data_IF_760155755618
#
_entry.id   IF_760155755618
#
_cell.length_a   1.000
_cell.length_b   1.000
_cell.length_c   1.000
_cell.angle_alpha   90.00
_cell.angle_beta   90.00
_cell.angle_gamma   90.00
#
_symmetry.space_group_name_H-M   'P 1'
#
loop_
_entity.id
_entity.type
_entity.pdbx_description
1 polymer ?
#
# COMPACT_ATOMS: atom_id res chain seq x y z
N UNK A 1 -2.16 7.10 6.22
CA UNK A 1 -1.50 6.47 7.09
C UNK A 1 -0.26 6.74 6.92
N UNK A 2 0.78 5.54 7.59
CA UNK A 2 2.41 5.94 7.21
C UNK A 2 2.76 4.75 7.29
N UNK A 3 3.98 4.29 6.66
CA UNK A 3 4.71 3.22 6.23
C UNK A 3 6.14 4.20 6.86
N UNK A 4 7.09 3.21 7.18
CA UNK A 4 8.46 3.37 7.18
C UNK A 4 9.21 2.47 6.32
N UNK A 5 10.49 2.94 6.94
CA UNK A 5 12.02 1.97 5.76
C UNK A 5 11.88 0.57 6.40
N UNK A 6 10.99 -0.23 7.35
CA UNK A 6 10.64 -1.27 7.56
C UNK A 6 9.83 -1.99 7.48
N UNK A 7 8.48 -1.53 6.31
CA UNK A 7 6.92 -1.66 6.13
C UNK A 7 6.28 -1.91 7.63
N UNK A 8 6.82 -0.60 8.56
CA UNK A 8 6.26 -0.63 9.56
C UNK A 8 4.68 -0.33 9.38
N UNK A 9 3.58 0.08 9.57
CA UNK A 9 1.87 0.82 9.14
C UNK A 9 1.69 1.51 10.16
N UNK A 10 1.16 2.55 9.65
CA UNK A 10 0.37 3.72 11.10
C UNK A 10 -0.70 3.74 10.59
N UNK A 11 -1.93 3.27 11.25
CA UNK A 11 -3.02 3.32 11.00
C UNK A 11 -3.84 4.06 11.87
N UNK A 12 -3.09 4.27 13.36
CA UNK A 12 -3.69 4.66 14.78
C UNK A 12 -3.87 6.59 14.57
N UNK A 13 -2.25 6.55 15.10
CA UNK A 13 -2.51 8.09 15.32
C UNK A 13 -1.65 8.52 14.50
N UNK A 14 -1.22 10.22 14.40
CA UNK A 14 -0.01 10.90 13.90
C UNK A 14 0.20 11.72 15.60
N UNK A 15 1.64 11.94 15.67
CA UNK A 15 2.17 12.61 17.07
C UNK A 15 2.16 11.84 17.99
N UNK A 16 1.99 12.78 19.32
CA UNK A 16 2.24 11.25 20.37
C UNK A 16 1.14 10.96 20.38
N UNK A 17 1.27 9.94 21.48
CA UNK A 17 0.16 9.10 21.59
C UNK A 17 -0.73 9.32 23.02
N UNK A 18 -0.45 10.11 23.78
CA UNK A 18 -1.10 10.28 24.80
C UNK A 18 -2.16 11.77 24.33
N UNK A 19 -1.59 12.22 23.58
CA UNK A 19 -1.62 13.48 22.74
C UNK A 19 -1.63 13.74 21.63
N UNK A 20 -2.79 12.77 20.70
CA UNK A 20 -2.76 12.76 19.27
C UNK A 20 -3.09 13.92 18.63
N UNK A 21 -2.10 14.65 18.02
CA UNK A 21 -2.24 15.33 16.62
C UNK A 21 -3.68 15.41 15.96
N UNK A 22 -3.60 13.75 15.65
CA UNK A 22 -4.71 13.38 14.65
C UNK A 22 -5.14 12.11 14.74
N UNK A 23 -6.47 11.52 15.22
CA UNK A 23 -6.63 10.30 15.28
C UNK A 23 -6.99 9.90 13.72
N UNK A 24 -6.64 8.49 13.56
CA UNK A 24 -6.75 7.36 12.22
C UNK A 24 -7.34 6.46 12.90
N UNK A 25 -8.31 5.63 12.05
CA UNK A 25 -9.53 4.81 12.05
C UNK A 25 -9.13 3.50 12.76
N UNK A 26 -7.63 3.44 13.00
CA UNK A 26 -7.04 1.84 13.80
C UNK A 26 -6.91 0.85 12.90
N UNK A 27 -6.38 -0.15 14.16
CA UNK A 27 -5.58 -1.63 12.88
C UNK A 27 -7.02 -1.93 11.99
N UNK A 28 -7.35 -2.36 12.75
CA UNK A 28 -9.05 -2.98 12.34
C UNK A 28 -8.10 -4.67 12.44
N UNK A 29 -7.85 -5.70 11.54
CA UNK A 29 -7.70 -6.77 11.34
C UNK A 29 -6.24 -7.06 10.80
N UNK A 30 -5.65 -5.86 10.50
CA UNK A 30 -4.34 -5.42 9.90
C UNK A 30 -3.31 -6.23 10.54
N UNK A 31 -3.53 -5.71 11.85
CA UNK A 31 -1.74 -6.78 13.09
C UNK A 31 -1.66 -8.32 12.77
N UNK A 32 -3.32 -8.66 12.57
CA UNK A 32 -3.11 -10.23 13.01
C UNK A 32 -2.85 -11.26 11.47
N UNK A 33 -2.86 -9.66 10.45
CA UNK A 33 -3.09 -10.85 9.29
C UNK A 33 -1.34 -10.19 8.58
N UNK A 34 -1.02 -8.93 9.52
CA UNK A 34 0.72 -8.99 9.35
C UNK A 34 1.39 -10.00 10.11
N UNK A 35 0.46 -11.10 10.92
CA UNK A 35 1.98 -11.83 11.95
C UNK A 35 1.38 -13.12 11.19
N UNK A 36 -0.12 -13.23 10.77
CA UNK A 36 -0.56 -14.76 10.18
C UNK A 36 -0.75 -14.89 9.29
N UNK A 37 -0.86 -14.49 7.78
CA UNK A 37 -0.59 -14.19 6.89
C UNK A 37 0.79 -14.96 6.52
N UNK A 38 1.32 -15.87 5.23
CA UNK A 38 2.10 -16.68 4.74
C UNK A 38 3.03 -15.81 4.42
N UNK A 39 2.53 -14.90 3.74
CA UNK A 39 3.27 -13.53 3.18
C UNK A 39 2.29 -12.52 3.43
N UNK A 40 3.09 -11.19 3.10
CA UNK A 40 1.66 -9.67 3.25
C UNK A 40 2.13 -8.69 1.81
N UNK A 41 1.31 -8.49 1.12
CA UNK A 41 1.22 -7.39 0.08
C UNK A 41 0.74 -6.23 0.82
N UNK A 42 1.88 -4.91 0.18
CA UNK A 42 0.74 -3.33 0.88
C UNK A 42 1.08 -2.64 -0.35
N UNK A 43 -0.48 -2.10 -0.33
CA UNK A 43 -0.42 -1.46 -1.63
C UNK A 43 -1.08 -0.12 -0.64
N UNK A 44 -0.60 0.99 -1.30
CA UNK A 44 -0.50 2.63 -0.42
C UNK A 44 -0.19 3.60 -1.95
N UNK A 45 -0.75 4.69 -1.73
CA UNK A 45 0.04 5.78 -2.85
C UNK A 45 1.13 6.06 -1.87
N UNK A 46 1.95 6.73 -2.64
CA UNK A 46 3.73 7.25 -2.83
C UNK A 46 3.15 8.27 -2.35
N UNK A 47 3.83 9.20 -0.99
CA UNK A 47 3.78 10.69 -0.95
C UNK A 47 4.89 10.47 0.33
N UNK A 48 5.55 12.22 0.58
CA UNK A 48 6.11 12.01 1.59
C UNK A 48 5.34 11.98 3.16
N UNK A 49 4.52 12.23 2.86
CA UNK A 49 3.49 11.83 4.52
C UNK A 49 2.97 10.61 4.58
N UNK A 50 3.25 9.71 3.76
CA UNK A 50 2.81 8.38 3.81
C UNK A 50 4.08 7.66 4.10
N UNK A 51 5.18 7.83 3.21
CA UNK A 51 6.69 7.34 3.25
C UNK A 51 7.32 8.09 4.46
N UNK A 52 7.54 7.91 5.28
CA UNK A 52 7.99 8.40 6.67
C UNK A 52 9.12 8.08 7.24
N UNK A 53 10.23 8.28 7.67
CA UNK A 53 11.64 7.94 8.25
C UNK A 53 11.31 7.04 9.19
N UNK A 54 10.04 7.56 10.31
CA UNK A 54 10.03 6.46 11.64
C UNK A 54 8.78 6.32 11.31
N UNK A 55 7.59 5.81 11.61
CA UNK A 55 6.49 5.46 12.05
C UNK A 55 5.90 6.36 13.40
N UNK A 56 5.09 6.85 13.63
CA UNK A 56 4.66 8.00 14.96
C UNK A 56 3.90 6.74 16.30
N UNK A 57 3.44 5.85 15.29
CA UNK A 57 2.63 4.47 15.95
C UNK A 57 3.08 3.42 15.53
N UNK A 58 3.33 1.81 15.59
CA UNK A 58 3.28 0.99 14.81
C UNK A 58 2.05 0.34 15.21
N UNK A 59 1.17 0.49 14.09
CA UNK A 59 -0.09 -0.17 14.33
C UNK A 59 -0.06 -1.94 14.10
N UNK A 60 0.60 -1.57 12.86
CA UNK A 60 0.90 -2.89 12.15
C UNK A 60 2.67 -3.19 11.71
N UNK A 61 3.10 -4.43 12.55
CA UNK A 61 4.93 -4.74 12.68
C UNK A 61 4.98 -5.17 11.00
N UNK A 62 5.81 -4.50 10.67
CA UNK A 62 6.48 -5.08 9.34
C UNK A 62 7.57 -5.19 9.53
N UNK A 63 8.93 -5.23 9.96
CA UNK A 63 10.22 -6.03 10.64
C UNK A 63 10.61 -5.00 11.68
N UNK A 64 9.53 -4.20 12.14
CA UNK A 64 10.08 -3.42 13.56
C UNK A 64 10.99 -2.52 13.58
N UNK A 65 11.32 -1.54 14.61
CA UNK A 65 12.00 -0.40 14.52
C UNK A 65 14.29 -0.66 13.70
N UNK A 66 14.08 -2.05 13.54
CA UNK A 66 15.39 -2.03 13.54
C UNK A 66 15.53 -3.67 13.10
N UNK A 67 14.62 -3.33 11.99
CA UNK A 67 13.99 -5.03 11.28
C UNK A 67 14.12 -6.40 11.43
N UNK A 68 13.92 -6.62 13.11
CA UNK A 68 14.58 -7.96 13.86
C UNK A 68 13.02 -8.76 14.60
N UNK A 69 11.95 -7.27 14.14
CA UNK A 69 10.80 -7.79 15.07
C UNK A 69 10.20 -9.29 14.73
N UNK A 70 11.20 -9.71 14.12
CA UNK A 70 10.21 -11.27 12.95
C UNK A 70 11.44 -12.18 13.33
N UNK A 71 12.75 -12.43 14.06
CA UNK A 71 14.00 -12.87 14.25
C UNK A 71 13.28 -13.64 15.03
N UNK A 72 13.54 -15.18 14.81
CA UNK A 72 13.27 -16.14 16.10
C UNK A 72 11.85 -16.38 16.67
N UNK A 73 10.96 -15.83 16.35
CA UNK A 73 9.29 -15.66 16.51
C UNK A 73 8.80 -17.19 15.77
N UNK A 74 8.01 -18.07 16.60
CA UNK A 74 8.12 -19.03 16.00
C UNK A 74 6.54 -18.83 15.02
N UNK A 75 5.98 -19.40 14.29
CA UNK A 75 4.47 -19.66 14.20
C UNK A 75 3.82 -18.19 13.49
N UNK A 76 4.84 -17.32 12.93
CA UNK A 76 4.08 -15.77 12.12
C UNK A 76 4.36 -16.21 10.66
N UNK A 77 3.94 -15.50 9.44
CA UNK A 77 4.72 -15.66 8.36
C UNK A 77 5.51 -14.45 7.96
N UNK A 78 6.03 -14.39 6.30
CA UNK A 78 7.09 -13.75 6.06
C UNK A 78 6.68 -12.36 6.39
N UNK A 79 5.26 -11.78 6.57
CA UNK A 79 5.70 -10.13 6.41
C UNK A 79 5.16 -9.86 5.46
N UNK A 80 5.97 -8.21 5.65
CA UNK A 80 5.51 -7.16 4.17
C UNK A 80 6.38 -8.13 2.88
N UNK A 81 6.21 -8.88 2.34
CA UNK A 81 7.46 -8.90 1.13
C UNK A 81 7.07 -8.26 0.19
N UNK A 82 6.22 -7.37 -0.20
CA UNK A 82 6.09 -6.66 -1.51
C UNK A 82 5.68 -5.37 -1.21
N UNK A 83 5.99 -4.07 -1.25
CA UNK A 83 5.05 -2.81 -1.32
C UNK A 83 5.00 -2.29 -2.87
N UNK A 84 3.59 -2.28 -3.25
CA UNK A 84 3.45 -1.86 -4.58
C UNK A 84 2.72 -0.84 -4.11
N UNK A 85 3.41 0.35 -5.26
CA UNK A 85 2.71 2.27 -5.08
C UNK A 85 2.12 2.49 -6.00
N UNK A 86 1.81 3.96 -6.18
CA UNK A 86 1.76 4.73 -8.21
C UNK A 86 2.82 5.04 -8.39
N UNK A 87 4.20 4.44 -7.80
CA UNK A 87 5.35 5.17 -8.77
C UNK A 87 6.31 3.54 -8.59
N UNK A 88 6.52 2.98 -8.08
CA UNK A 88 7.28 1.67 -7.53
C UNK A 88 7.18 0.69 -7.31
N UNK A 89 7.57 -0.35 -7.48
CA UNK A 89 7.44 -1.67 -6.24
C UNK A 89 8.89 -1.89 -5.63
N UNK A 90 8.52 -1.66 -4.12
CA UNK A 90 9.74 -2.04 -2.95
C UNK A 90 9.47 -3.39 -2.53
N UNK A 91 10.56 -4.13 -2.47
CA UNK A 91 10.67 -5.07 -1.34
C UNK A 91 11.94 -5.12 0.03
N UNK A 92 11.65 -5.62 0.65
CA UNK A 92 12.85 -5.72 1.90
C UNK A 92 13.77 -6.19 1.32
N UNK A 93 14.94 -5.61 1.83
CA UNK A 93 16.31 -6.12 1.48
C UNK A 93 16.23 -7.27 2.70
N UNK A 94 17.32 -8.79 1.98
CA UNK A 94 17.09 -9.75 2.70
C UNK A 94 18.07 -9.47 3.74
N UNK A 95 19.02 -8.67 4.19
CA UNK A 95 20.25 -8.62 5.44
C UNK A 95 19.05 -7.58 6.20
N UNK A 96 19.00 -6.74 5.88
CA UNK A 96 18.52 -4.88 6.50
C UNK A 96 17.08 -5.25 6.69
N UNK A 97 16.63 -5.72 5.63
CA UNK A 97 15.15 -5.79 6.08
C UNK A 97 14.93 -4.46 5.49
N UNK A 98 15.09 -3.46 5.42
CA UNK A 98 14.69 -2.08 4.62
C UNK A 98 14.09 -2.05 3.42
N UNK A 99 13.45 -0.86 2.79
CA UNK A 99 12.57 -0.95 1.92
C UNK A 99 13.48 -0.70 1.11
N UNK A 100 14.05 -1.54 0.01
CA UNK A 100 14.67 -1.11 -1.14
C UNK A 100 13.66 -1.27 -2.70
N UNK A 101 13.39 -0.08 -3.35
CA UNK A 101 12.93 -0.07 -4.98
C UNK A 101 13.76 -0.73 -5.68
N UNK A 102 12.95 -2.17 -6.02
CA UNK A 102 13.13 -3.08 -7.04
C UNK A 102 12.68 -2.94 -8.47
N UNK A 103 11.81 -1.98 -8.49
CA UNK A 103 11.28 -1.56 -9.75
C UNK A 103 10.58 -0.17 -9.62
N UNK A 104 10.62 0.75 -11.01
CA UNK A 104 9.83 1.72 -11.41
C UNK A 104 9.06 1.70 -12.29
N UNK A 105 7.51 2.10 -12.25
CA UNK A 105 6.51 2.04 -13.13
C UNK A 105 6.92 2.86 -13.99
N UNK A 106 6.23 2.40 -15.26
CA UNK A 106 6.64 3.43 -16.59
C UNK A 106 6.40 4.63 -16.58
N UNK A 107 7.45 5.63 -17.09
CA UNK A 107 7.48 7.09 -16.87
C UNK A 107 7.78 7.31 -15.54
N UNK A 108 8.01 6.51 -14.37
CA UNK A 108 8.75 7.57 -13.02
C UNK A 108 10.26 7.31 -13.47
N UNK A 109 10.59 8.26 -12.40
CA UNK A 109 12.12 8.33 -12.31
C UNK A 109 12.64 7.95 -10.61
N UNK A 110 13.78 7.54 -10.71
CA UNK A 110 14.53 7.96 -8.94
C UNK A 110 14.37 8.94 -8.43
N UNK A 111 14.64 10.61 -9.17
CA UNK A 111 13.99 11.41 -8.58
C UNK A 111 12.22 11.70 -7.90
N UNK A 112 11.80 11.14 -8.78
CA UNK A 112 10.17 11.22 -8.61
C UNK A 112 10.12 10.17 -7.52
N UNK A 113 10.32 9.45 -6.72
CA UNK A 113 10.78 8.19 -5.53
C UNK A 113 11.15 9.20 -4.72
N UNK A 114 12.31 9.31 -4.80
CA UNK A 114 13.58 9.82 -4.08
C UNK A 114 12.48 11.69 -3.08
N UNK A 115 12.10 12.33 -3.74
CA UNK A 115 11.49 13.18 -3.49
C UNK A 115 9.76 12.96 -3.18
N UNK A 116 9.58 12.19 -3.04
CA UNK A 116 7.78 11.25 -2.60
C UNK A 116 8.90 10.41 -1.35
N UNK A 117 9.83 10.06 -1.33
CA UNK A 117 10.18 9.85 0.19
C UNK A 117 10.54 10.14 1.38
N UNK A 118 10.39 10.07 2.64
CA UNK A 118 11.01 10.48 3.63
C UNK A 118 11.96 10.70 4.27
N UNK A 119 13.20 8.90 3.86
CA UNK A 119 14.35 8.79 4.11
C UNK A 119 15.10 8.70 2.95
N UNK A 120 16.52 8.46 3.10
CA UNK A 120 17.38 7.88 1.99
C UNK A 120 16.96 6.66 1.16
N UNK A 121 16.27 6.55 0.52
CA UNK A 121 15.49 5.55 -0.19
C UNK A 121 17.08 4.87 -0.86
N UNK A 122 16.94 3.39 -0.71
CA UNK A 122 17.79 2.76 -1.94
C UNK A 122 17.10 1.80 -2.88
N UNK A 123 18.18 2.41 -3.88
CA UNK A 123 17.01 1.36 -5.30
C UNK A 123 18.21 0.02 -5.39
N UNK A 124 17.52 -0.84 -5.94
CA UNK A 124 18.39 -2.14 -6.32
C UNK A 124 19.63 -2.05 -7.39
N UNK A 125 20.46 -2.86 -7.23
CA UNK A 125 21.32 -2.47 -8.12
C UNK A 125 20.67 -3.25 -9.94
N UNK A 126 20.01 -4.25 -9.93
CA UNK A 126 19.51 -4.71 -11.04
C UNK A 126 17.52 -4.42 -10.69
N UNK A 127 17.89 -2.58 -10.84
CA UNK A 127 16.43 -1.92 -11.03
C UNK A 127 16.15 -2.50 -12.13
N UNK A 128 14.78 -2.19 -12.37
CA UNK A 128 13.78 -2.75 -13.23
C UNK A 128 12.96 -2.09 -13.44
N UNK A 129 11.88 -1.91 -15.09
CA UNK A 129 10.95 -1.34 -15.32
C UNK A 129 9.88 -2.23 -14.94
N UNK A 130 8.56 -1.82 -14.31
CA UNK A 130 7.64 -2.63 -14.27
C UNK A 130 7.25 -2.60 -15.32
N UNK A 131 6.79 -4.56 -16.04
CA UNK A 131 6.01 -4.38 -17.45
C UNK A 131 4.47 -4.28 -17.70
N UNK A 132 4.70 -3.16 -18.69
CA UNK A 132 3.16 -3.00 -19.01
C UNK A 132 2.26 -3.84 -18.91
N UNK A 133 0.99 -4.00 -18.26
CA UNK A 133 -0.20 -4.87 -18.48
C UNK A 133 -0.29 -5.55 -20.13
N UNK A 134 -0.45 -6.46 -20.13
CA UNK A 134 -0.88 -7.05 -21.62
C UNK A 134 -2.24 -6.83 -22.40
N UNK A 135 -2.31 -7.10 -23.22
CA UNK A 135 -3.40 -7.14 -24.38
C UNK A 135 -4.75 -7.38 -23.20
N UNK A 136 -4.85 -8.83 -22.78
CA UNK A 136 -5.85 -9.87 -22.34
C UNK A 136 -5.93 -9.37 -21.11
N UNK A 137 -5.14 -9.12 -20.17
CA UNK A 137 -4.86 -8.44 -19.09
C UNK A 137 -5.60 -7.00 -18.89
N UNK A 138 -5.76 -6.39 -19.98
CA UNK A 138 -6.21 -5.09 -19.89
C UNK A 138 -7.57 -5.07 -20.05
N UNK A 139 -8.15 -6.32 -21.56
CA UNK A 139 -9.49 -6.65 -21.70
C UNK A 139 -10.08 -7.08 -20.36
N UNK A 140 -9.61 -7.72 -19.33
CA UNK A 140 -9.74 -8.52 -18.59
C UNK A 140 -10.86 -7.57 -17.39
N UNK A 141 -9.61 -6.86 -17.11
CA UNK A 141 -9.48 -5.52 -16.36
C UNK A 141 -11.33 -4.40 -16.38
N UNK A 142 -11.11 -4.30 -17.99
CA UNK A 142 -12.15 -3.46 -18.32
C UNK A 142 -13.39 -3.95 -18.53
N UNK A 143 -13.46 -5.22 -18.82
CA UNK A 143 -14.86 -6.14 -18.71
C UNK A 143 -14.80 -5.99 -16.52
N UNK A 144 -14.39 -6.16 -16.02
CA UNK A 144 -14.58 -6.54 -14.56
C UNK A 144 -14.79 -5.24 -13.98
N UNK A 145 -14.36 -4.33 -14.48
CA UNK A 145 -14.97 -2.52 -14.21
C UNK A 145 -16.19 -2.55 -14.35
N UNK A 146 -16.29 -2.95 -15.94
CA UNK A 146 -18.05 -2.54 -16.76
C UNK A 146 -18.81 -3.32 -15.68
N UNK A 147 -18.70 -4.47 -15.48
CA UNK A 147 -20.13 -5.59 -14.73
C UNK A 147 -19.81 -4.89 -13.29
N UNK A 148 -18.82 -4.46 -12.51
CA UNK A 148 -19.39 -4.19 -11.22
C UNK A 148 -19.66 -2.38 -11.31
N UNK A 149 -19.46 -1.72 -12.51
CA UNK A 149 -20.14 -0.33 -12.71
C UNK A 149 -21.53 -0.64 -13.10
N UNK A 150 -22.28 -1.56 -13.90
CA UNK A 150 -23.57 -1.90 -14.50
C UNK A 150 -24.17 -2.63 -13.00
N UNK A 151 -23.74 -3.05 -11.65
CA UNK A 151 -24.10 -3.68 -10.68
C UNK A 151 -24.73 -2.25 -9.82
N UNK A 152 -23.20 -1.26 -9.33
CA UNK A 152 -24.06 -0.01 -8.59
C UNK A 152 -24.51 1.06 -9.40
N UNK A 153 -25.19 0.59 -10.77
CA UNK A 153 -25.92 1.89 -11.40
C UNK A 153 -26.87 2.01 -11.26
N UNK A 154 -27.52 0.38 -10.49
CA UNK A 154 -29.20 0.51 -10.34
C UNK A 154 -30.04 0.59 -11.29
N UNK A 155 -31.06 0.43 -11.40
CA UNK A 155 -31.80 -0.53 -12.80
C UNK A 155 -32.07 1.34 -13.13
N UNK A 156 -31.84 1.71 -14.46
CA UNK A 156 -32.58 2.90 -15.48
C UNK A 156 -34.23 2.98 -14.72
N UNK A 157 -34.63 3.34 -14.19
CA UNK A 157 -36.13 3.73 -13.76
C UNK A 157 -36.73 4.25 -15.16
N UNK A 158 -37.57 3.69 -16.10
CA UNK A 158 -37.97 4.81 -17.32
C UNK A 158 -38.98 5.81 -16.87
N UNK A 159 -38.43 6.58 -17.48
CA UNK A 159 -39.14 7.88 -17.10
C UNK A 159 -40.85 7.80 -17.50
N UNK A 160 -41.30 7.88 -16.04
CA UNK A 160 -42.90 8.36 -16.03
C UNK A 160 -43.44 9.28 -16.97
N UNK A 161 -43.96 8.98 -18.08
CA UNK A 161 -44.40 10.49 -19.20
C UNK A 161 -45.83 9.47 -18.30
N UNK A 162 -46.45 10.26 -17.57
CA UNK A 162 -47.81 10.43 -16.92
C UNK A 162 -48.19 12.73 -17.07
N UNK A 163 -48.61 12.25 -18.81
CA UNK A 163 -49.50 13.62 -19.00
C UNK A 163 -50.92 13.39 -18.20
N UNK A 164 -50.77 14.28 -17.11
CA UNK A 164 -52.40 14.62 -16.98
C UNK A 164 -52.68 15.58 -17.09
N UNK A 165 -53.35 15.32 -18.39
CA UNK A 165 -54.37 16.48 -19.16
C UNK A 165 -55.75 16.49 -17.72
N UNK A 166 -56.52 17.97 -18.47
CA UNK A 166 -57.94 18.10 -17.83
C UNK A 166 -57.76 18.49 -16.64
#
# INVERSE_FOLDING_TARGET
AQIDRYANLNTTLIGDYREPKVRLPGGGGAPEIATSAKEVFITVKHSKRTFVKDVDFVTTVGFGRDGKARDNVPNIGNGPTVVITDLCILKPDPETKELVVRSLHPNVTREDVIAATGWDIRFAEDLATTPEPGARELEVLRDLKARTHSHHSGPTMPANNEAHRD
#
